data_IF_215576723043
#
_entry.id   IF_215576723043
#
_cell.length_a   1.000
_cell.length_b   1.000
_cell.length_c   1.000
_cell.angle_alpha   90.00
_cell.angle_beta   90.00
_cell.angle_gamma   90.00
#
_symmetry.space_group_name_H-M   'P 1'
#
loop_
_entity.id
_entity.type
_entity.pdbx_description
1 polymer ?
#
# COMPACT_ATOMS: atom_id res chain seq x y z
N UNK A 1 7.25 -5.42 9.90
CA UNK A 1 6.99 -4.64 10.72
C UNK A 1 7.18 -5.76 11.98
N UNK A 2 6.40 -6.60 12.16
CA UNK A 2 6.49 -7.64 13.52
C UNK A 2 7.55 -8.17 13.96
N UNK A 3 8.54 -8.62 12.71
CA UNK A 3 9.97 -9.26 13.41
C UNK A 3 10.87 -8.12 13.96
N UNK A 4 10.61 -6.76 13.10
CA UNK A 4 11.44 -6.01 13.30
C UNK A 4 11.19 -5.61 14.77
N UNK A 5 10.20 -5.33 14.86
CA UNK A 5 9.55 -4.67 16.33
C UNK A 5 9.65 -5.86 16.96
N UNK A 6 10.13 -7.19 17.04
CA UNK A 6 10.12 -8.32 17.53
C UNK A 6 11.85 -8.65 18.23
N UNK A 7 12.35 -7.73 17.49
CA UNK A 7 14.25 -7.72 17.92
C UNK A 7 14.79 -8.83 17.01
N UNK A 8 13.99 -9.79 16.16
CA UNK A 8 14.25 -10.77 15.57
C UNK A 8 15.46 -10.40 14.00
N UNK A 9 15.60 -9.03 13.53
CA UNK A 9 16.41 -8.63 12.91
C UNK A 9 17.12 -7.52 13.09
N UNK A 10 18.47 -8.27 13.53
CA UNK A 10 19.86 -7.50 13.35
C UNK A 10 20.28 -6.53 12.23
N UNK A 11 20.09 -6.23 10.94
CA UNK A 11 20.43 -5.71 9.89
C UNK A 11 19.04 -5.76 8.69
N UNK A 12 19.23 -4.62 8.56
CA UNK A 12 18.05 -4.55 6.78
C UNK A 12 18.90 -3.67 6.20
N UNK A 13 19.04 -4.91 5.08
CA UNK A 13 19.86 -4.36 3.84
C UNK A 13 18.12 -3.68 2.82
N UNK A 14 18.97 -2.41 2.32
CA UNK A 14 18.14 -2.02 0.94
C UNK A 14 19.13 -1.87 0.20
N UNK A 15 18.05 -1.86 -1.13
CA UNK A 15 19.01 -1.29 -2.33
C UNK A 15 18.73 0.33 -2.34
N UNK A 16 17.95 0.60 -2.52
CA UNK A 16 17.76 1.80 -2.62
C UNK A 16 17.04 2.34 -1.38
N UNK A 17 17.26 3.78 -1.01
CA UNK A 17 16.19 4.07 -0.08
C UNK A 17 14.84 4.45 -0.15
N UNK A 18 14.65 4.55 -1.47
CA UNK A 18 13.24 4.77 -1.54
C UNK A 18 11.98 3.68 -1.76
N UNK A 19 12.68 2.47 -1.58
CA UNK A 19 11.71 1.22 -1.90
C UNK A 19 10.87 0.93 -0.29
N UNK A 20 11.78 1.62 0.84
CA UNK A 20 10.69 1.01 1.84
C UNK A 20 9.75 1.56 2.30
N UNK A 21 9.27 3.07 2.23
CA UNK A 21 8.34 3.47 1.91
C UNK A 21 7.93 4.74 1.49
N UNK A 22 7.37 4.99 0.42
CA UNK A 22 6.56 6.32 -0.19
C UNK A 22 6.43 7.75 0.50
N UNK A 23 5.84 7.39 1.71
CA UNK A 23 6.27 8.36 2.80
C UNK A 23 6.81 7.88 4.16
N UNK A 24 7.61 8.22 5.05
CA UNK A 24 7.73 7.68 6.31
C UNK A 24 8.94 6.73 6.55
N UNK A 25 10.02 6.39 5.65
CA UNK A 25 11.27 6.21 5.67
C UNK A 25 12.37 6.79 6.83
N UNK A 26 11.75 8.32 6.93
CA UNK A 26 12.37 8.52 8.62
C UNK A 26 11.88 7.84 9.94
N UNK A 27 10.54 7.19 9.75
CA UNK A 27 9.88 6.52 10.72
C UNK A 27 10.52 5.18 10.53
N UNK A 28 10.85 4.78 9.39
CA UNK A 28 11.86 3.38 9.60
C UNK A 28 12.74 3.40 10.59
N UNK A 29 13.32 4.66 9.52
CA UNK A 29 14.92 4.96 10.39
C UNK A 29 14.99 4.67 12.27
N UNK A 30 14.08 5.32 12.52
CA UNK A 30 13.76 5.82 13.79
C UNK A 30 13.47 4.51 14.62
N UNK A 31 12.43 3.91 14.27
CA UNK A 31 11.83 2.41 14.72
C UNK A 31 13.32 1.26 14.64
N UNK A 32 14.45 1.27 13.49
CA UNK A 32 15.26 0.63 13.36
C UNK A 32 16.46 0.71 14.04
N UNK A 33 16.72 2.64 14.61
CA UNK A 33 17.30 2.97 16.13
C UNK A 33 16.56 2.61 17.00
N UNK A 34 15.61 2.53 17.29
CA UNK A 34 14.59 2.18 18.85
C UNK A 34 15.28 0.59 18.97
N UNK A 35 15.00 -0.28 18.13
CA UNK A 35 15.39 -1.91 17.88
C UNK A 35 16.54 -2.48 17.81
N UNK A 36 17.75 -1.71 17.64
CA UNK A 36 18.87 -1.82 17.48
C UNK A 36 19.41 -2.07 16.03
N UNK A 37 18.43 -2.21 15.05
CA UNK A 37 18.45 -2.22 13.65
C UNK A 37 19.54 -1.84 13.00
N UNK A 38 20.97 -2.21 12.59
CA UNK A 38 21.40 -1.59 11.76
C UNK A 38 20.82 -1.73 10.43
N UNK A 39 21.13 -0.57 9.75
CA UNK A 39 20.23 -0.44 8.11
C UNK A 39 21.75 -0.02 7.44
N UNK A 40 21.84 -0.72 6.26
CA UNK A 40 22.53 -0.68 4.92
C UNK A 40 21.68 -0.62 3.61
N UNK A 41 22.44 0.61 2.86
CA UNK A 41 22.37 1.15 1.40
C UNK A 41 22.84 0.52 1.04
N UNK A 42 22.33 -0.54 0.18
CA UNK A 42 23.60 -0.99 -1.05
C UNK A 42 23.71 0.26 -2.35
N UNK A 43 24.12 1.22 -2.42
CA UNK A 43 23.33 2.00 -4.08
C UNK A 43 23.87 1.38 -5.18
N UNK A 44 23.57 0.84 -5.61
CA UNK A 44 22.68 0.12 -7.00
C UNK A 44 22.91 1.20 -8.18
N UNK A 45 24.14 2.05 -8.36
CA UNK A 45 24.67 2.82 -9.97
C UNK A 45 23.65 2.94 -11.27
N UNK A 46 22.61 2.04 -11.06
CA UNK A 46 21.71 1.89 -11.84
C UNK A 46 20.20 2.48 -11.70
N UNK A 47 20.68 3.81 -11.13
CA UNK A 47 19.46 4.88 -10.77
C UNK A 47 18.42 4.97 -12.28
N UNK A 48 17.49 4.71 -12.05
CA UNK A 48 16.42 5.03 -12.65
C UNK A 48 15.88 6.68 -12.63
N UNK A 49 16.14 7.37 -13.38
CA UNK A 49 15.94 8.95 -13.42
C UNK A 49 14.62 9.60 -12.02
N UNK A 50 15.14 10.29 -11.29
CA UNK A 50 14.29 10.85 -10.18
C UNK A 50 12.58 10.83 -10.58
N UNK A 51 12.78 11.48 -11.94
CA UNK A 51 11.62 11.72 -12.50
C UNK A 51 10.49 10.73 -12.60
N UNK A 52 11.44 9.42 -12.83
CA UNK A 52 10.09 8.14 -13.43
C UNK A 52 10.46 7.65 -11.77
N UNK A 53 10.58 8.17 -11.09
CA UNK A 53 10.20 7.27 -9.77
C UNK A 53 9.18 8.63 -8.82
N UNK A 54 9.47 9.27 -8.99
CA UNK A 54 8.39 10.29 -8.87
C UNK A 54 6.97 10.42 -9.44
N UNK A 55 7.16 9.97 -10.85
CA UNK A 55 5.97 9.72 -11.85
C UNK A 55 5.41 8.22 -11.12
N UNK A 56 5.79 7.28 -10.99
CA UNK A 56 5.82 6.36 -10.45
C UNK A 56 5.03 6.19 -9.01
N UNK A 57 5.51 7.00 -8.34
CA UNK A 57 4.80 8.03 -6.98
C UNK A 57 3.73 8.63 -7.03
N UNK A 58 3.23 9.02 -7.60
CA UNK A 58 1.86 9.93 -7.99
C UNK A 58 0.97 8.82 -8.75
N UNK A 59 1.24 7.68 -9.66
CA UNK A 59 0.13 6.89 -10.27
C UNK A 59 0.13 5.94 -9.44
N UNK A 60 0.54 5.86 -8.01
CA UNK A 60 0.12 4.58 -7.38
C UNK A 60 -0.90 5.30 -6.16
N UNK A 61 -0.22 6.51 -5.86
CA UNK A 61 -1.43 7.43 -5.09
C UNK A 61 -2.25 7.48 -5.71
N UNK A 62 -2.60 8.10 -7.03
CA UNK A 62 -3.72 8.37 -7.91
C UNK A 62 -5.15 6.81 -7.85
N UNK A 63 -3.78 5.66 -7.85
CA UNK A 63 -5.05 4.45 -8.33
C UNK A 63 -5.75 4.20 -6.75
N UNK A 64 -4.37 4.50 -5.56
CA UNK A 64 -5.28 3.55 -4.39
C UNK A 64 -6.41 4.91 -3.84
N UNK A 65 -6.30 6.31 -4.08
CA UNK A 65 -7.83 7.18 -4.26
C UNK A 65 -8.82 6.43 -4.80
N UNK A 66 -8.36 5.99 -5.65
CA UNK A 66 -9.76 5.96 -7.45
C UNK A 66 -10.09 4.52 -6.75
N UNK A 67 -9.52 3.69 -6.23
CA UNK A 67 -9.90 2.30 -5.81
C UNK A 67 -10.81 2.51 -4.24
N UNK A 68 -10.28 3.74 -3.15
CA UNK A 68 -11.41 4.11 -2.37
C UNK A 68 -12.45 4.79 -2.54
N UNK A 69 -12.90 5.77 -3.77
CA UNK A 69 -13.40 6.34 -4.70
C UNK A 69 -14.64 5.41 -5.06
N UNK A 70 -13.83 4.71 -5.95
CA UNK A 70 -14.75 4.14 -7.20
C UNK A 70 -14.95 2.48 -6.34
N UNK A 71 -14.63 2.42 -5.27
CA UNK A 71 -14.56 0.86 -4.56
C UNK A 71 -16.28 1.40 -3.74
N UNK A 72 -15.89 2.38 -3.04
CA UNK A 72 -16.93 2.88 -2.22
C UNK A 72 -18.20 3.22 -2.85
N UNK A 73 -18.22 3.54 -4.12
CA UNK A 73 -19.61 3.69 -5.17
C UNK A 73 -19.39 2.72 -5.49
N UNK A 74 -18.45 1.53 -5.94
CA UNK A 74 -19.27 0.04 -6.22
C UNK A 74 -20.44 -0.73 -5.38
N UNK A 75 -19.65 -0.46 -3.92
CA UNK A 75 -20.44 -1.29 -2.67
C UNK A 75 -21.92 -0.50 -2.97
N UNK A 76 -22.12 1.13 -2.65
CA UNK A 76 -23.17 1.63 -3.15
C UNK A 76 -23.81 1.29 -4.20
N UNK A 77 -23.71 0.75 -5.69
CA UNK A 77 -23.99 0.97 -6.84
C UNK A 77 -24.92 -0.97 -6.85
N UNK A 78 -24.13 -1.84 -6.17
CA UNK A 78 -24.61 -2.99 -5.73
C UNK A 78 -25.55 -2.87 -5.36
N UNK A 79 -25.47 -1.81 -3.92
CA UNK A 79 -26.85 -1.94 -3.20
C UNK A 79 -27.91 -1.33 -3.69
N UNK A 80 -27.95 -0.43 -4.81
CA UNK A 80 -28.76 0.42 -5.68
C UNK A 80 -29.11 -0.80 -6.55
N UNK A 81 -28.33 -1.26 -7.17
CA UNK A 81 -28.79 -2.45 -7.78
C UNK A 81 -29.52 -3.37 -7.50
N UNK A 82 -29.05 -3.87 -6.06
CA UNK A 82 -29.88 -4.72 -5.17
C UNK A 82 -31.17 -4.58 -4.65
N UNK A 83 -31.83 -3.76 -5.34
CA UNK A 83 -33.58 -2.92 -5.69
C UNK A 83 -34.31 -3.45 -5.99
N UNK A 84 -35.53 -4.07 -5.36
CA UNK A 84 -35.71 -5.83 -5.33
C UNK A 84 -36.07 -6.30 -6.53
N UNK A 85 -35.63 -7.58 -7.00
CA UNK A 85 -35.96 -7.92 -8.28
C UNK A 85 -37.28 -8.88 -7.35
N UNK A 86 -38.12 -8.18 -7.76
CA UNK A 86 -39.77 -8.98 -7.70
C UNK A 86 -39.40 -10.28 -7.40
N UNK A 87 -39.50 -11.73 -6.36
CA UNK A 87 -39.63 -12.47 -6.72
C UNK A 87 -40.74 -12.71 -6.66
N UNK A 88 -41.83 -12.53 -7.69
CA UNK A 88 -43.17 -12.81 -7.88
C UNK A 88 -43.07 -14.77 -7.71
N UNK A 89 -43.69 -14.73 -5.95
CA UNK A 89 -44.53 -16.35 -5.68
C UNK A 89 -45.26 -15.72 -6.48
N UNK A 90 -45.46 -16.46 -7.82
CA UNK A 90 -46.79 -16.94 -8.09
C UNK A 90 -47.26 -18.20 -7.05
N UNK A 91 -47.94 -18.14 -6.09
CA UNK A 91 -48.70 -19.46 -5.67
C UNK A 91 -49.55 -19.90 -6.08
N UNK A 92 -50.11 -20.75 -6.11
CA UNK A 92 -51.13 -22.33 -6.22
C UNK A 92 -52.29 -21.82 -7.06
N UNK A 93 -51.95 -23.12 -7.99
CA UNK A 93 -53.49 -23.90 -8.41
C UNK A 93 -52.90 -25.20 -9.12
#
# INVERSE_FOLDING_TARGET
MRLLLGGQIRTLVLTHDDRLLRFGTELIYILCRWVKTSVVVLDDSAKEPFETELVKDVITLMTVFSARLYGKRSWKNRKSVELPLKCNRILSA
#
